data_IF_881291398734
#
_entry.id   IF_881291398734
#
_cell.length_a   1.000
_cell.length_b   1.000
_cell.length_c   1.000
_cell.angle_alpha   90.00
_cell.angle_beta   90.00
_cell.angle_gamma   90.00
#
_symmetry.space_group_name_H-M   'P 1'
#
loop_
_entity.id
_entity.type
_entity.pdbx_description
1 polymer ?
#
# COMPACT_ATOMS: atom_id res chain seq x y z
N UNK A 1 -5.62 10.29 -5.56
CA UNK A 1 -7.11 9.63 -5.16
C UNK A 1 -5.91 9.79 -3.45
N UNK A 2 -7.32 9.28 -2.16
CA UNK A 2 -6.73 8.66 -1.36
C UNK A 2 -5.36 7.33 -1.52
N UNK A 3 -5.73 6.78 -2.18
CA UNK A 3 -4.79 4.90 -2.65
C UNK A 3 -3.41 6.02 -3.00
N UNK A 4 -3.54 6.86 -4.17
CA UNK A 4 -2.35 6.97 -4.69
C UNK A 4 -1.20 7.81 -3.58
N UNK A 5 -2.05 8.77 -2.19
CA UNK A 5 -1.47 8.93 -1.42
C UNK A 5 -0.92 8.22 -0.63
N UNK A 6 -1.42 7.40 -0.59
CA UNK A 6 -1.42 5.87 0.93
C UNK A 6 0.17 5.05 0.41
N UNK A 7 0.35 5.17 -0.86
CA UNK A 7 1.10 4.10 -1.71
C UNK A 7 2.59 5.74 -1.94
N UNK A 8 2.53 6.43 -1.94
CA UNK A 8 3.28 7.51 -2.15
C UNK A 8 3.81 7.68 -0.07
N UNK A 9 2.97 7.42 0.75
CA UNK A 9 3.08 7.72 1.98
C UNK A 9 4.23 6.18 2.28
N UNK A 10 3.36 5.04 2.00
CA UNK A 10 4.68 4.02 1.83
C UNK A 10 5.99 3.92 1.33
N UNK A 11 6.06 4.47 0.09
CA UNK A 11 7.31 4.46 -0.33
C UNK A 11 8.10 5.58 0.46
N UNK A 12 7.26 6.96 1.13
CA UNK A 12 8.34 7.23 2.22
C UNK A 12 9.25 6.80 2.98
N UNK A 13 7.89 6.19 3.66
CA UNK A 13 8.18 4.88 4.76
C UNK A 13 9.11 4.04 4.69
N UNK A 14 9.39 3.65 3.80
CA UNK A 14 10.19 2.65 3.03
C UNK A 14 11.55 3.04 2.93
N UNK A 15 11.81 3.94 2.64
CA UNK A 15 12.91 5.07 2.24
C UNK A 15 13.67 5.38 3.80
N UNK A 16 12.66 6.10 4.82
CA UNK A 16 13.25 6.30 5.80
C UNK A 16 13.56 5.48 6.87
N UNK A 17 12.72 4.34 6.72
CA UNK A 17 13.18 2.79 7.32
C UNK A 17 14.74 2.40 6.78
N UNK A 18 15.07 2.38 5.25
CA UNK A 18 16.07 2.10 5.23
C UNK A 18 17.48 2.79 4.98
N UNK A 19 16.95 4.14 5.50
CA UNK A 19 18.04 5.12 5.92
C UNK A 19 18.36 4.84 7.44
N UNK A 20 17.49 4.83 8.23
CA UNK A 20 17.81 4.35 10.04
C UNK A 20 17.93 2.97 9.81
N UNK A 21 17.96 2.45 9.01
CA UNK A 21 18.62 0.99 8.95
C UNK A 21 19.64 0.98 8.51
N UNK A 22 20.39 1.70 7.80
CA UNK A 22 21.81 1.79 7.38
C UNK A 22 22.56 2.53 8.68
N UNK A 23 22.00 3.54 8.82
CA UNK A 23 22.96 4.59 10.10
C UNK A 23 22.55 3.63 11.46
N UNK A 24 21.93 2.65 12.05
CA UNK A 24 21.61 1.84 12.53
C UNK A 24 22.87 0.97 12.76
N UNK A 25 22.76 0.31 11.69
CA UNK A 25 23.69 -0.94 11.30
C UNK A 25 25.27 -0.87 11.55
N UNK A 26 25.23 0.45 11.13
CA UNK A 26 26.91 0.94 10.87
C UNK A 26 27.26 1.01 12.24
N UNK A 27 26.04 2.19 13.22
CA UNK A 27 26.40 1.75 14.99
C UNK A 27 26.61 0.60 15.25
N UNK A 28 25.98 -0.57 15.54
CA UNK A 28 26.11 -1.59 15.98
C UNK A 28 27.13 -2.40 15.50
N UNK A 29 27.48 -2.39 13.99
CA UNK A 29 28.62 -3.35 13.77
C UNK A 29 29.71 -2.91 14.45
N UNK A 30 29.79 -1.31 14.57
CA UNK A 30 30.88 -0.40 15.16
C UNK A 30 30.97 -0.88 16.83
N UNK A 31 30.09 -0.70 17.45
CA UNK A 31 30.18 -1.28 18.97
C UNK A 31 29.94 -2.87 19.06
N UNK A 32 29.98 -3.34 18.43
CA UNK A 32 30.30 -5.08 17.97
C UNK A 32 31.86 -5.40 18.54
N UNK A 33 32.19 -4.39 17.37
CA UNK A 33 34.01 -4.19 16.93
C UNK A 33 34.73 -3.91 18.27
N UNK A 34 34.10 -2.60 18.69
CA UNK A 34 34.60 -1.99 19.69
C UNK A 34 34.91 -3.23 21.29
N UNK A 35 33.58 -3.75 21.43
CA UNK A 35 33.06 -4.53 22.60
C UNK A 35 34.64 -5.73 22.22
N UNK A 36 34.32 -6.26 21.25
CA UNK A 36 35.46 -7.21 20.78
C UNK A 36 37.22 -7.01 21.30
N UNK A 37 37.56 -6.01 20.66
CA UNK A 37 38.82 -4.71 20.99
C UNK A 37 39.08 -4.73 22.59
N UNK A 38 38.22 -3.96 22.73
CA UNK A 38 37.82 -3.81 24.36
C UNK A 38 37.74 -5.36 25.52
N UNK A 39 37.96 -6.14 25.32
CA UNK A 39 37.46 -7.66 25.27
C UNK A 39 38.95 -8.49 25.65
N UNK A 40 39.59 -8.01 24.40
CA UNK A 40 40.46 -8.54 24.08
C UNK A 40 41.84 -8.07 25.03
N UNK A 41 41.85 -6.27 25.25
CA UNK A 41 42.74 -5.41 25.91
C UNK A 41 42.41 -5.85 27.63
N UNK A 42 41.19 -5.98 27.91
CA UNK A 42 40.97 -6.17 29.24
C UNK A 42 41.24 -7.54 30.04
N UNK A 43 41.42 -8.60 28.79
CA UNK A 43 42.38 -9.73 29.33
C UNK A 43 43.39 -9.58 28.93
N UNK A 44 43.89 -9.03 28.22
CA UNK A 44 45.38 -8.89 28.40
C UNK A 44 45.81 -8.10 29.45
N UNK A 45 45.37 -6.75 29.92
CA UNK A 45 45.46 -6.42 30.96
C UNK A 45 45.66 -6.89 32.18
N UNK A 46 44.44 -7.40 32.43
CA UNK A 46 44.13 -8.84 33.56
C UNK A 46 45.43 -9.80 33.56
N UNK A 47 45.88 -10.33 32.55
CA UNK A 47 47.50 -10.96 32.53
C UNK A 47 48.63 -10.70 32.81
N UNK A 48 48.74 -9.19 32.45
CA UNK A 48 49.80 -8.53 32.71
C UNK A 48 49.69 -8.51 34.20
N UNK A 49 48.66 -7.82 34.80
CA UNK A 49 48.53 -7.40 36.73
C UNK A 49 48.76 -8.81 37.49
N UNK A 50 48.22 -10.01 37.08
CA UNK A 50 48.21 -10.83 37.46
C UNK A 50 49.52 -11.69 37.40
N UNK A 51 50.27 -11.27 36.28
CA UNK A 51 51.72 -12.06 36.70
C UNK A 51 52.58 -10.88 37.65
N UNK A 52 52.14 -9.60 37.53
CA UNK A 52 53.37 -8.59 38.37
C UNK A 52 52.75 -9.19 39.78
N UNK A 53 51.60 -9.18 40.60
CA UNK A 53 51.31 -9.64 41.47
C UNK A 53 51.39 -10.78 41.97
N UNK A 54 51.48 -12.34 41.54
CA UNK A 54 52.16 -13.29 41.50
C UNK A 54 53.49 -13.10 42.17
N UNK A 55 54.21 -12.12 41.07
CA UNK A 55 55.81 -11.95 41.22
C UNK A 55 56.51 -11.43 41.99
N UNK A 56 55.24 -10.26 42.44
CA UNK A 56 55.76 -8.84 43.41
C UNK A 56 55.39 -10.21 45.30
N UNK A 57 54.68 -11.19 45.33
CA UNK A 57 54.67 -11.86 46.12
C UNK A 57 55.55 -12.74 46.33
N UNK A 58 56.15 -12.85 45.47
CA UNK A 58 57.41 -14.05 45.46
C UNK A 58 58.74 -13.70 45.34
N UNK A 59 58.92 -12.29 45.36
CA UNK A 59 59.58 -11.53 45.04
C UNK A 59 60.18 -11.02 46.52
N UNK A 60 59.19 -10.82 47.38
CA UNK A 60 59.47 -9.70 48.63
C UNK A 60 59.49 -11.37 49.49
N UNK A 61 58.81 -12.61 49.37
CA UNK A 61 59.46 -13.72 49.84
C UNK A 61 60.83 -14.73 49.98
N UNK A 62 61.35 -14.13 48.47
CA UNK A 62 62.65 -14.48 48.35
C UNK A 62 64.02 -13.75 48.66
N UNK A 63 63.87 -12.18 48.90
CA UNK A 63 65.05 -11.13 48.94
C UNK A 63 64.84 -10.82 50.54
N UNK A 64 65.76 -12.13 51.20
CA UNK A 64 66.77 -11.54 52.34
C UNK A 64 67.94 -10.51 51.53
N UNK A 65 68.30 -9.89 51.33
CA UNK A 65 68.65 -8.27 51.44
C UNK A 65 68.47 -6.92 51.82
N UNK A 66 69.45 -6.57 52.92
CA UNK A 66 69.58 -5.69 53.34
C UNK A 66 69.12 -4.51 52.53
N UNK A 67 67.83 -3.79 52.69
CA UNK A 67 67.47 -2.31 52.14
C UNK A 67 68.41 -1.35 52.81
N UNK A 68 68.68 -0.45 51.57
CA UNK A 68 69.29 0.85 51.59
C UNK A 68 68.07 1.87 53.04
N UNK A 69 68.68 2.84 53.44
CA UNK A 69 68.29 3.47 54.69
C UNK A 69 67.06 4.36 54.90
N UNK A 70 66.65 4.57 53.04
CA UNK A 70 65.77 5.18 53.26
C UNK A 70 63.95 4.74 52.84
N UNK A 71 63.65 3.19 52.89
CA UNK A 71 63.03 3.21 52.94
C UNK A 71 62.19 2.72 54.65
N UNK A 72 61.13 3.01 55.02
CA UNK A 72 60.85 2.79 56.02
C UNK A 72 59.64 1.39 56.87
N UNK A 73 59.75 0.48 55.40
CA UNK A 73 59.32 -0.51 55.35
C UNK A 73 59.70 -0.81 54.18
N UNK A 74 59.50 -2.42 53.63
CA UNK A 74 59.75 -3.34 52.72
C UNK A 74 58.27 -3.04 51.65
N UNK A 75 58.10 -2.65 50.55
CA UNK A 75 57.26 -2.29 49.45
C UNK A 75 56.40 -3.65 49.29
N UNK A 76 55.64 -4.57 49.88
CA UNK A 76 55.06 -5.30 49.96
C UNK A 76 53.86 -5.34 48.78
N UNK A 77 54.13 -4.75 47.61
CA UNK A 77 53.73 -5.22 46.14
C UNK A 77 51.87 -4.26 46.48
N UNK A 78 51.51 -3.86 47.78
CA UNK A 78 49.74 -4.09 47.85
C UNK A 78 48.86 -5.02 47.84
N UNK A 79 49.63 -5.90 48.01
CA UNK A 79 48.88 -6.91 48.36
C UNK A 79 47.35 -7.48 48.78
N UNK A 80 46.92 -7.01 49.74
CA UNK A 80 45.63 -6.52 50.24
C UNK A 80 44.18 -5.83 49.13
N UNK A 81 44.96 -4.89 48.07
CA UNK A 81 43.98 -4.12 47.46
C UNK A 81 44.26 -4.65 46.08
N UNK A 82 44.93 -5.87 45.65
CA UNK A 82 45.15 -6.62 44.05
C UNK A 82 43.81 -7.27 43.64
N UNK A 83 43.65 -7.76 44.98
CA UNK A 83 41.86 -8.06 43.94
C UNK A 83 40.25 -7.23 43.71
N UNK A 84 40.82 -6.24 44.34
CA UNK A 84 39.57 -4.86 43.68
C UNK A 84 40.25 -4.55 42.81
N UNK A 85 41.75 -4.40 41.99
CA UNK A 85 41.23 -3.89 40.54
C UNK A 85 41.08 -5.09 39.78
N UNK A 86 41.44 -6.54 39.89
CA UNK A 86 41.40 -7.21 38.99
C UNK A 86 39.94 -7.90 38.81
N UNK A 87 39.34 -8.19 40.29
CA UNK A 87 37.53 -8.08 39.99
C UNK A 87 36.90 -7.24 39.59
N UNK A 88 37.30 -5.63 39.60
CA UNK A 88 36.60 -4.50 38.85
C UNK A 88 36.81 -5.21 37.03
N UNK A 89 38.29 -5.11 36.81
CA UNK A 89 38.43 -5.49 35.30
C UNK A 89 37.83 -6.82 34.77
N UNK A 90 37.58 -7.71 35.55
CA UNK A 90 36.74 -8.93 35.25
C UNK A 90 34.95 -8.74 35.03
N UNK A 91 35.06 -7.55 35.94
CA UNK A 91 33.24 -6.91 35.80
C UNK A 91 32.73 -6.25 34.14
N UNK A 92 33.83 -5.58 33.89
CA UNK A 92 34.24 -5.02 32.77
C UNK A 92 34.26 -5.74 31.84
N UNK A 93 34.93 -6.96 31.89
CA UNK A 93 35.36 -7.67 30.60
C UNK A 93 33.76 -8.36 30.29
N UNK A 94 33.07 -8.90 31.28
CA UNK A 94 32.01 -9.09 31.47
C UNK A 94 30.53 -8.21 30.69
N UNK A 95 30.83 -7.32 31.28
CA UNK A 95 30.00 -5.94 30.53
C UNK A 95 30.26 -6.04 29.19
N UNK A 96 31.24 -5.71 28.77
CA UNK A 96 31.69 -6.13 26.98
C UNK A 96 31.40 -6.96 26.77
N UNK A 97 31.17 -8.35 27.29
CA UNK A 97 30.94 -9.97 26.61
C UNK A 97 29.33 -9.34 26.90
N UNK A 98 29.09 -9.20 27.16
CA UNK A 98 27.14 -8.82 27.43
C UNK A 98 26.98 -7.94 26.28
N UNK A 99 27.28 -6.65 26.23
CA UNK A 99 27.26 -5.46 25.24
C UNK A 99 27.45 -5.86 23.83
N UNK A 100 28.03 -6.84 24.08
CA UNK A 100 28.39 -7.42 22.83
C UNK A 100 27.41 -8.66 22.10
N UNK A 101 27.19 -9.47 22.77
CA UNK A 101 25.98 -10.13 22.99
C UNK A 101 24.45 -9.90 22.42
N UNK A 102 24.41 -8.47 23.85
CA UNK A 102 22.83 -8.00 23.38
C UNK A 102 22.87 -6.75 22.18
N UNK A 103 23.59 -6.63 21.50
CA UNK A 103 23.72 -5.70 20.62
C UNK A 103 23.54 -6.72 18.84
N UNK A 104 24.29 -7.85 19.12
CA UNK A 104 24.23 -8.62 18.26
C UNK A 104 23.17 -9.08 17.85
N UNK A 105 22.21 -9.33 19.13
CA UNK A 105 20.92 -10.37 19.22
C UNK A 105 19.79 -8.58 18.60
N UNK A 106 20.16 -7.82 19.43
CA UNK A 106 19.25 -6.40 19.05
C UNK A 106 19.40 -6.26 17.68
N UNK A 107 20.76 -6.43 16.91
CA UNK A 107 21.04 -6.10 15.18
C UNK A 107 20.31 -7.07 14.73
N UNK A 108 20.30 -8.72 15.23
CA UNK A 108 19.19 -9.74 14.25
C UNK A 108 17.70 -9.07 14.49
N UNK A 109 17.08 -8.74 15.54
CA UNK A 109 16.07 -8.68 15.49
C UNK A 109 15.41 -7.29 14.54
N UNK A 110 16.01 -6.39 15.01
CA UNK A 110 15.91 -4.91 13.93
C UNK A 110 15.83 -5.08 12.70
N UNK A 111 16.85 -6.33 11.85
CA UNK A 111 17.43 -6.75 10.76
C UNK A 111 15.75 -7.64 10.08
N UNK A 112 15.35 -8.60 11.11
CA UNK A 112 14.06 -9.23 10.87
C UNK A 112 12.53 -8.19 10.88
N UNK A 113 13.10 -7.50 11.95
CA UNK A 113 11.58 -6.57 11.73
C UNK A 113 11.65 -5.70 10.16
N UNK A 114 13.01 -4.87 9.80
CA UNK A 114 13.13 -4.42 8.79
C UNK A 114 13.08 -5.31 7.64
N UNK A 115 13.09 -6.79 7.47
CA UNK A 115 12.97 -7.22 6.27
C UNK A 115 11.57 -7.43 6.09
N UNK A 116 10.58 -7.51 7.37
CA UNK A 116 9.30 -8.42 7.27
C UNK A 116 8.32 -7.04 6.94
N UNK A 117 9.10 -5.50 7.68
CA UNK A 117 7.87 -4.24 7.32
C UNK A 117 8.59 -3.97 5.90
N UNK A 118 9.55 -4.19 5.27
CA UNK A 118 9.79 -3.96 3.88
C UNK A 118 8.51 -4.99 2.87
N UNK A 119 9.01 -6.30 3.26
CA UNK A 119 7.82 -7.16 2.45
C UNK A 119 6.39 -6.91 2.40
N UNK A 120 5.51 -6.35 3.66
CA UNK A 120 4.52 -6.06 4.11
C UNK A 120 3.93 -4.88 3.12
N UNK A 121 5.05 -3.88 3.34
CA UNK A 121 5.07 -2.51 2.71
C UNK A 121 5.20 -2.49 0.86
N UNK A 122 5.90 -3.97 0.04
CA UNK A 122 5.71 -3.87 -0.77
C UNK A 122 4.87 -4.52 -1.29
N UNK A 123 3.82 -5.56 -0.23
CA UNK A 123 3.08 -6.33 -1.03
C UNK A 123 1.64 -5.38 -0.94
N UNK A 124 1.42 -4.42 0.06
CA UNK A 124 0.38 -3.53 0.09
C UNK A 124 0.32 -2.64 -0.98
N UNK A 125 1.69 -2.17 -1.51
CA UNK A 125 1.87 -0.90 -2.36
C UNK A 125 1.65 -2.20 -3.59
N UNK A 126 1.96 -3.04 -3.87
CA UNK A 126 1.35 -3.92 -5.00
C UNK A 126 0.00 -3.75 -5.41
N UNK A 127 -0.72 -4.03 -4.56
CA UNK A 127 -1.89 -4.32 -4.26
C UNK A 127 -2.98 -2.65 -4.34
N UNK A 128 -2.40 -1.92 -3.76
CA UNK A 128 -2.66 -0.57 -3.57
C UNK A 128 -2.83 -0.04 -5.08
N UNK A 129 -1.25 -0.27 -5.87
CA UNK A 129 -1.34 0.10 -7.20
C UNK A 129 -2.20 -0.40 -8.19
N UNK A 130 -2.78 -1.53 -8.06
CA UNK A 130 -3.97 -3.07 -8.88
C UNK A 130 -5.11 -2.13 -8.96
N UNK A 131 -5.37 -1.44 -6.93
CA UNK A 131 -6.79 -1.36 -6.82
C UNK A 131 -6.82 0.19 -7.84
N UNK A 132 -6.13 0.98 -7.92
CA UNK A 132 -5.54 2.32 -8.92
C UNK A 132 -6.27 2.21 -10.29
N UNK A 133 -5.07 1.07 -10.85
CA UNK A 133 -5.44 0.92 -11.80
C UNK A 133 -7.00 0.47 -12.21
N UNK A 134 -7.18 -0.72 -11.27
CA UNK A 134 -8.50 -0.88 -11.72
C UNK A 134 -9.79 -0.28 -11.53
N UNK A 135 -9.70 0.60 -10.64
CA UNK A 135 -10.62 2.11 -10.16
C UNK A 135 -10.52 3.12 -11.72
N UNK A 136 -9.21 3.10 -11.85
CA UNK A 136 -9.17 4.27 -12.97
C UNK A 136 -9.87 3.74 -14.38
N UNK A 137 -9.65 2.30 -14.86
CA UNK A 137 -10.28 1.91 -15.95
C UNK A 137 -11.94 1.88 -15.86
N UNK A 138 -12.02 1.19 -14.72
CA UNK A 138 -13.96 1.33 -14.46
C UNK A 138 -14.42 2.87 -14.53
N UNK A 139 -13.70 3.69 -14.21
CA UNK A 139 -13.80 5.01 -14.49
C UNK A 139 -14.30 5.23 -15.81
N UNK A 140 -13.30 4.68 -16.08
CA UNK A 140 -13.39 5.56 -17.83
C UNK A 140 -14.59 4.54 -18.59
N UNK A 141 -14.59 3.37 -18.21
CA UNK A 141 -15.40 2.49 -18.84
C UNK A 141 -17.38 2.84 -18.50
N UNK A 142 -17.10 3.47 -17.25
CA UNK A 142 -18.76 4.02 -16.93
C UNK A 142 -18.80 5.14 -17.40
N UNK A 143 -17.87 5.87 -17.72
CA UNK A 143 -17.41 7.29 -18.36
C UNK A 143 -18.35 7.18 -19.58
N UNK A 144 -17.46 6.44 -20.40
CA UNK A 144 -18.24 5.77 -22.12
C UNK A 144 -19.42 5.58 -22.09
N UNK A 145 -20.01 4.96 -20.73
CA UNK A 145 -21.39 4.06 -21.25
C UNK A 145 -22.14 4.98 -20.78
N UNK A 146 -22.07 5.53 -20.15
CA UNK A 146 -23.06 6.94 -19.70
C UNK A 146 -23.16 7.97 -20.58
N UNK A 147 -22.00 8.52 -21.44
CA UNK A 147 -21.94 9.35 -22.30
C UNK A 147 -22.98 8.38 -23.64
N UNK A 148 -22.57 7.25 -24.07
CA UNK A 148 -23.38 6.64 -24.96
C UNK A 148 -24.61 6.53 -24.41
N UNK A 149 -25.25 5.98 -23.76
CA UNK A 149 -27.23 6.31 -22.83
C UNK A 149 -27.32 7.55 -22.43
N UNK A 150 -26.93 8.23 -22.97
CA UNK A 150 -26.91 9.85 -22.77
C UNK A 150 -27.55 9.94 -24.22
N UNK A 151 -26.58 9.76 -25.32
CA UNK A 151 -26.97 10.11 -26.42
C UNK A 151 -28.08 9.11 -27.18
N UNK A 152 -28.22 8.02 -26.76
CA UNK A 152 -29.53 7.40 -27.09
C UNK A 152 -30.74 7.53 -26.29
N UNK A 153 -30.94 8.70 -25.25
CA UNK A 153 -31.65 8.76 -24.74
C UNK A 153 -31.95 9.93 -25.32
N UNK A 154 -31.08 10.62 -25.80
CA UNK A 154 -31.76 11.87 -27.02
C UNK A 154 -32.18 11.79 -27.87
N UNK A 155 -31.37 10.61 -28.20
CA UNK A 155 -32.08 9.87 -29.87
C UNK A 155 -33.62 9.38 -29.52
N UNK A 156 -33.74 8.37 -28.82
CA UNK A 156 -35.11 7.67 -28.64
C UNK A 156 -36.42 8.81 -28.13
N UNK A 157 -35.69 9.77 -27.43
CA UNK A 157 -36.60 10.81 -27.10
C UNK A 157 -37.15 11.41 -28.35
N UNK A 158 -36.16 12.29 -29.03
CA UNK A 158 -36.50 12.62 -30.31
C UNK A 158 -37.40 11.58 -31.44
N UNK A 159 -36.97 9.93 -31.47
CA UNK A 159 -37.86 9.69 -31.78
C UNK A 159 -39.59 9.12 -31.37
N UNK A 160 -39.37 9.13 -29.94
CA UNK A 160 -40.90 9.43 -29.53
C UNK A 160 -41.75 10.52 -29.74
N UNK A 161 -40.78 11.52 -29.84
CA UNK A 161 -41.43 13.21 -30.55
C UNK A 161 -41.97 12.76 -31.60
N UNK A 162 -41.16 12.52 -32.65
CA UNK A 162 -41.75 12.27 -33.82
C UNK A 162 -42.98 11.17 -33.95
N UNK A 163 -42.59 9.95 -33.13
CA UNK A 163 -44.30 8.70 -33.44
C UNK A 163 -45.25 9.76 -33.07
N UNK A 164 -45.36 10.75 -31.64
CA UNK A 164 -46.11 10.79 -31.22
C UNK A 164 -46.96 12.32 -32.06
N UNK A 165 -46.16 13.14 -32.96
CA UNK A 165 -46.55 13.62 -33.75
C UNK A 165 -47.26 13.33 -35.11
N UNK A 166 -46.62 12.00 -35.35
CA UNK A 166 -47.45 11.23 -36.91
C UNK A 166 -48.76 10.74 -35.94
N UNK A 167 -48.53 10.19 -34.87
CA UNK A 167 -49.87 9.51 -34.05
C UNK A 167 -51.17 10.72 -34.01
N UNK A 168 -51.18 11.75 -33.84
CA UNK A 168 -51.62 12.96 -33.59
C UNK A 168 -52.18 13.72 -34.91
N UNK A 169 -51.30 13.18 -35.62
CA UNK A 169 -51.81 13.76 -37.44
C UNK A 169 -52.87 12.66 -38.19
N UNK A 170 -52.57 11.02 -37.29
CA UNK A 170 -53.68 10.11 -37.83
C UNK A 170 -54.55 9.94 -37.30
N UNK A 171 -54.63 10.54 -35.57
CA UNK A 171 -56.05 10.36 -35.23
C UNK A 171 -57.34 10.59 -35.68
N UNK A 172 -57.09 12.14 -35.85
CA UNK A 172 -58.71 12.59 -36.78
C UNK A 172 -58.91 11.49 -37.93
N UNK A 173 -57.96 11.73 -38.56
CA UNK A 173 -58.68 10.23 -39.95
C UNK A 173 -58.94 8.87 -39.39
N UNK A 174 -58.39 8.18 -38.56
CA UNK A 174 -58.48 7.15 -37.84
C UNK A 174 -59.72 6.88 -36.58
N UNK A 175 -59.33 7.53 -35.61
CA UNK A 175 -60.30 7.42 -35.03
C UNK A 175 -61.43 8.13 -34.56
N UNK A 176 -61.55 9.93 -34.57
CA UNK A 176 -62.67 10.75 -34.96
C UNK A 176 -63.01 11.17 -36.38
N UNK A 177 -63.07 10.11 -37.14
CA UNK A 177 -63.85 9.92 -38.55
C UNK A 177 -65.33 10.53 -38.22
N UNK A 178 -65.61 10.73 -37.66
CA UNK A 178 -67.16 11.93 -37.26
C UNK A 178 -68.39 11.29 -38.09
N UNK A 179 -68.13 9.72 -38.76
CA UNK A 179 -69.05 9.50 -39.53
C UNK A 179 -69.47 7.86 -38.91
N UNK A 180 -70.58 7.49 -38.65
CA UNK A 180 -71.09 5.89 -38.21
C UNK A 180 -70.98 5.60 -39.43
N UNK A 181 -70.90 4.16 -39.04
CA UNK A 181 -71.48 3.30 -39.79
C UNK A 181 -72.09 3.15 -40.97
N UNK A 182 -73.31 3.36 -40.08
CA UNK A 182 -74.73 3.71 -40.98
C UNK A 182 -74.68 4.91 -41.80
N UNK A 183 -73.97 5.99 -41.70
CA UNK A 183 -73.54 7.24 -42.66
C UNK A 183 -72.53 6.84 -43.65
N UNK A 184 -71.69 6.00 -43.16
CA UNK A 184 -70.77 5.19 -44.19
C UNK A 184 -71.36 4.39 -45.44
N UNK A 185 -72.29 3.42 -44.80
CA UNK A 185 -72.93 2.90 -45.93
C UNK A 185 -74.81 3.12 -46.80
N UNK A 186 -74.78 4.10 -45.85
CA UNK A 186 -76.13 5.15 -46.49
C UNK A 186 -75.49 5.85 -47.82
N UNK A 187 -74.29 6.69 -47.60
CA UNK A 187 -73.65 7.51 -48.68
C UNK A 187 -73.02 6.18 -50.18
N UNK A 188 -73.03 5.24 -49.84
CA UNK A 188 -72.64 3.98 -50.72
C UNK A 188 -73.37 3.85 -51.49
N UNK A 189 -74.76 3.25 -50.69
CA UNK A 189 -75.99 3.06 -50.96
C UNK A 189 -76.54 4.33 -52.27
N UNK A 190 -76.34 5.36 -52.00
CA UNK A 190 -76.80 6.99 -52.96
C UNK A 190 -75.18 6.48 -53.99
N UNK A 191 -74.28 6.15 -53.77
CA UNK A 191 -73.18 5.97 -54.63
C UNK A 191 -73.15 5.06 -55.73
N UNK A 192 -73.95 4.31 -55.21
CA UNK A 192 -74.24 2.92 -56.12
C UNK A 192 -75.56 3.01 -56.71
N UNK A 193 -76.09 3.79 -56.61
CA UNK A 193 -77.42 4.01 -56.77
C UNK A 193 -77.02 4.94 -58.18
N UNK A 194 -76.21 5.87 -58.01
CA UNK A 194 -76.56 6.67 -59.04
C UNK A 194 -75.36 6.83 -60.15
N UNK A 195 -74.32 5.50 -59.64
CA UNK A 195 -73.25 4.57 -61.07
C UNK A 195 -74.05 3.62 -61.35
N UNK A 196 -75.25 3.00 -61.03
CA UNK A 196 -76.11 2.36 -61.73
C UNK A 196 -77.16 2.82 -62.44
N UNK A 197 -77.66 3.99 -62.13
CA UNK A 197 -78.36 4.78 -63.42
C UNK A 197 -77.70 5.42 -64.26
N UNK A 198 -75.72 5.82 -63.93
CA UNK A 198 -75.20 6.59 -65.25
C UNK A 198 -74.85 5.38 -66.13
N UNK A 199 -74.53 4.09 -65.89
CA UNK A 199 -74.83 2.71 -66.44
C UNK A 199 -75.79 2.50 -67.40
N UNK A 200 -76.69 2.90 -66.81
CA UNK A 200 -78.41 2.64 -67.47
C UNK A 200 -78.68 3.33 -68.53
N UNK A 201 -78.49 5.06 -68.61
CA UNK A 201 -77.61 5.79 -69.46
C UNK A 201 -77.23 5.64 -70.22
N UNK A 202 -76.01 4.87 -70.35
CA UNK A 202 -74.70 4.72 -70.77
C UNK A 202 -74.82 3.20 -71.92
N UNK A 203 -75.89 2.79 -71.32
CA UNK A 203 -76.01 1.35 -71.74
C UNK A 203 -77.27 1.41 -72.75
N UNK A 204 -77.80 2.37 -72.88
CA UNK A 204 -79.12 3.06 -74.15
C UNK A 204 -80.21 2.66 -72.93
N UNK A 205 -80.44 1.94 -71.82
CA UNK A 205 -81.85 1.66 -71.34
C UNK A 205 -82.92 2.61 -71.35
N UNK A 206 -82.20 3.79 -70.68
CA UNK A 206 -82.52 5.23 -70.69
C UNK A 206 -83.38 6.17 -71.73
N UNK A 207 -82.86 5.44 -73.17
CA UNK A 207 -83.11 6.04 -74.44
C UNK A 207 -84.28 5.07 -74.80
N UNK A 208 -84.07 3.89 -74.05
CA UNK A 208 -85.22 3.04 -75.07
C UNK A 208 -87.22 3.08 -74.24
N UNK A 209 -87.49 4.28 -74.21
CA UNK A 209 -88.58 4.60 -74.09
C UNK A 209 -89.30 5.20 -75.16
#
# INVERSE_FOLDING_TARGET
>A
SELSKAVADNDAAMATATQNRQEEKATNTQTVKDAQEAQTAVAQAMTVLTRFYSTSGEATALVQRQEPPIFDSPYKGMQAENGGVIGMLQVIESDFARLEAETAAAEALAQKEYDTFMTDSQVDKAAKSKDIEHKKAKTQDESQALTTKKSDLDGTQKELDAALAYYDKLKPSCVDTGVSYEDRVQRRKEEIASLQEALRILNGEDFAA
#
